data_IF_720535442646
#
_entry.id   IF_720535442646
#
_cell.length_a   1.000
_cell.length_b   1.000
_cell.length_c   1.000
_cell.angle_alpha   90.00
_cell.angle_beta   90.00
_cell.angle_gamma   90.00
#
_symmetry.space_group_name_H-M   'P 1'
#
loop_
_entity.id
_entity.type
_entity.pdbx_description
1 polymer ?
#
# COMPACT_ATOMS: atom_id res chain seq x y z
N UNK A 1 16.37 -2.20 7.05
CA UNK A 1 15.30 -2.71 8.32
C UNK A 1 15.79 -2.34 9.59
N UNK A 2 17.00 -2.31 9.81
CA UNK A 2 17.22 -1.81 11.30
C UNK A 2 16.75 -0.71 11.81
N UNK A 3 16.74 0.78 10.76
CA UNK A 3 15.61 1.90 11.39
C UNK A 3 14.47 1.53 11.36
N UNK A 4 13.37 0.86 10.66
CA UNK A 4 12.51 0.45 11.07
C UNK A 4 12.20 -0.43 12.33
N UNK A 5 13.21 -1.64 12.42
CA UNK A 5 13.41 -2.12 13.63
C UNK A 5 13.10 -0.97 14.77
N UNK A 6 14.44 -0.13 14.82
CA UNK A 6 14.66 0.91 16.00
C UNK A 6 13.50 1.49 16.36
N UNK A 7 12.25 1.89 15.35
CA UNK A 7 11.34 2.98 15.43
C UNK A 7 10.31 2.56 15.58
N UNK A 8 9.84 0.56 15.52
CA UNK A 8 8.70 0.14 16.53
C UNK A 8 9.13 -0.27 17.32
N UNK A 9 10.02 -0.46 18.31
CA UNK A 9 10.40 -0.70 19.21
C UNK A 9 10.71 0.61 19.95
N UNK A 10 11.28 1.45 19.64
CA UNK A 10 10.69 2.99 20.46
C UNK A 10 9.00 3.44 20.46
N UNK A 11 8.54 2.79 20.02
CA UNK A 11 7.11 2.70 19.57
C UNK A 11 6.58 1.84 20.87
N UNK A 12 6.82 0.43 20.98
CA UNK A 12 6.88 -0.15 21.83
C UNK A 12 7.15 0.01 23.33
N UNK A 13 8.18 1.06 23.26
CA UNK A 13 8.45 1.43 24.26
C UNK A 13 7.80 2.65 25.32
N UNK A 14 7.05 3.43 24.57
CA UNK A 14 6.17 4.37 24.73
C UNK A 14 4.72 4.37 24.58
N UNK A 15 4.22 2.38 24.67
CA UNK A 15 3.48 1.96 25.16
C UNK A 15 2.61 1.35 24.27
N UNK A 16 3.21 1.55 22.75
CA UNK A 16 2.22 0.82 21.25
C UNK A 16 2.46 -0.73 21.40
N UNK A 17 1.00 -1.43 21.52
CA UNK A 17 1.18 -2.74 21.76
C UNK A 17 0.03 -3.67 20.55
N UNK A 18 -0.41 -2.98 19.93
CA UNK A 18 -1.22 -3.52 18.74
C UNK A 18 -0.46 -2.51 17.52
N UNK A 19 0.82 -3.35 16.58
CA UNK A 19 0.62 -2.45 15.49
C UNK A 19 0.62 -3.30 14.16
N UNK A 20 0.16 -2.28 13.24
CA UNK A 20 -0.08 -3.49 11.76
C UNK A 20 0.73 -2.28 11.02
N UNK A 21 1.63 -3.10 9.94
CA UNK A 21 3.01 -2.57 9.00
C UNK A 21 2.18 -2.69 8.06
N UNK A 22 2.13 -1.72 7.07
CA UNK A 22 1.97 -2.03 5.85
C UNK A 22 2.57 -2.17 4.43
N UNK A 23 3.18 -3.18 3.90
CA UNK A 23 3.92 -3.23 3.22
C UNK A 23 3.84 -2.04 1.98
N UNK A 24 5.13 -2.26 1.03
CA UNK A 24 5.04 -1.14 -0.06
C UNK A 24 3.82 -2.19 -1.22
N UNK A 25 3.13 -1.10 -2.48
CA UNK A 25 2.20 -1.42 -3.00
C UNK A 25 3.12 -1.42 -4.69
N UNK A 26 2.69 -1.73 -5.15
CA UNK A 26 3.44 -1.72 -6.82
C UNK A 26 3.51 -0.35 -7.55
N UNK A 27 4.95 0.40 -6.99
CA UNK A 27 4.92 1.83 -6.70
C UNK A 27 5.54 2.16 -8.11
N UNK A 28 6.03 1.35 -9.07
CA UNK A 28 6.17 1.36 -10.20
C UNK A 28 5.32 1.63 -11.30
N UNK A 29 3.61 0.97 -10.63
CA UNK A 29 2.78 1.05 -11.80
C UNK A 29 1.61 2.34 -11.37
N UNK A 30 2.57 3.27 -10.23
CA UNK A 30 1.08 4.48 -10.31
C UNK A 30 1.83 5.46 -11.31
N UNK A 31 0.97 6.53 -11.81
CA UNK A 31 1.01 7.01 -13.26
C UNK A 31 2.15 7.72 -12.99
N UNK A 32 2.61 8.58 -12.12
CA UNK A 32 3.63 8.76 -12.22
C UNK A 32 4.95 8.51 -12.17
N UNK A 33 5.43 7.15 -11.92
CA UNK A 33 6.45 6.14 -12.13
C UNK A 33 5.83 5.95 -13.52
N UNK A 34 5.51 5.22 -13.84
CA UNK A 34 5.05 4.92 -15.27
C UNK A 34 5.55 6.13 -16.15
N UNK A 35 4.86 7.41 -16.23
CA UNK A 35 4.78 8.21 -17.43
C UNK A 35 6.28 9.21 -16.94
N UNK A 36 6.45 9.49 -15.92
CA UNK A 36 7.37 10.50 -15.28
C UNK A 36 9.14 9.65 -15.01
N UNK A 37 9.10 8.80 -14.51
CA UNK A 37 10.36 8.01 -14.43
C UNK A 37 11.06 7.27 -15.18
N UNK A 38 9.90 6.50 -16.03
CA UNK A 38 9.80 5.35 -16.46
C UNK A 38 9.49 5.73 -18.43
N UNK A 39 8.75 6.63 -18.34
CA UNK A 39 8.34 7.19 -19.88
C UNK A 39 7.78 5.88 -20.62
N UNK A 40 7.01 5.70 -20.20
CA UNK A 40 5.91 4.45 -20.68
C UNK A 40 7.02 3.03 -20.65
N UNK A 41 8.61 2.85 -20.12
CA UNK A 41 8.66 2.08 -20.42
C UNK A 41 8.56 1.02 -19.34
N UNK A 42 7.88 -0.43 -19.58
CA UNK A 42 7.18 -1.29 -18.90
C UNK A 42 8.46 -2.26 -18.31
N UNK A 43 9.88 -2.20 -18.47
CA UNK A 43 10.99 -3.30 -17.67
C UNK A 43 11.61 -2.17 -16.86
N UNK A 44 11.38 -1.04 -16.81
CA UNK A 44 11.22 0.25 -16.25
C UNK A 44 10.57 0.16 -15.01
N UNK A 45 9.14 -0.03 -15.07
CA UNK A 45 7.93 -0.55 -13.75
C UNK A 45 8.25 -1.37 -13.18
N UNK A 46 8.76 -2.70 -14.02
CA UNK A 46 9.03 -3.97 -13.73
C UNK A 46 10.39 -3.98 -12.77
N UNK A 47 11.53 -3.11 -12.78
CA UNK A 47 12.47 -2.93 -12.12
C UNK A 47 11.91 -2.72 -10.57
N UNK A 48 11.61 -1.03 -10.67
CA UNK A 48 11.35 -0.34 -9.61
C UNK A 48 9.65 -1.66 -8.94
N UNK A 49 9.15 -2.62 -8.88
CA UNK A 49 8.13 -2.78 -8.57
C UNK A 49 9.10 -4.32 -7.94
N UNK A 50 10.10 -5.30 -8.58
CA UNK A 50 10.77 -5.63 -8.13
C UNK A 50 12.20 -5.42 -6.51
N UNK A 51 11.87 -3.98 -6.82
CA UNK A 51 12.98 -3.11 -5.66
C UNK A 51 12.31 -3.08 -4.48
N UNK A 52 10.80 -3.28 -4.54
CA UNK A 52 9.96 -3.42 -3.32
C UNK A 52 9.93 -4.88 -2.68
N UNK A 53 9.94 -6.09 -3.48
CA UNK A 53 10.05 -7.24 -3.06
C UNK A 53 11.19 -7.44 -1.78
N UNK A 54 12.32 -7.60 -1.85
CA UNK A 54 12.93 -7.29 -0.65
C UNK A 54 12.41 -6.45 0.57
N UNK A 55 11.99 -5.12 0.16
CA UNK A 55 11.71 -4.40 1.23
C UNK A 55 10.57 -4.89 2.39
N UNK A 56 9.40 -6.00 1.66
CA UNK A 56 8.28 -6.11 1.99
C UNK A 56 8.51 -7.92 2.90
N UNK A 57 9.72 -8.73 1.84
CA UNK A 57 10.10 -9.71 3.02
C UNK A 57 10.52 -9.76 4.05
N UNK A 58 11.25 -8.41 3.60
CA UNK A 58 12.48 -7.93 5.62
C UNK A 58 11.28 -7.55 6.41
N UNK A 59 10.24 -7.13 5.88
CA UNK A 59 9.02 -6.96 7.10
C UNK A 59 8.42 -8.05 8.14
N UNK A 60 8.03 -9.02 6.93
CA UNK A 60 7.38 -9.85 7.11
C UNK A 60 8.75 -10.43 8.39
N UNK A 61 9.99 -10.99 7.61
CA UNK A 61 10.80 -11.42 9.15
C UNK A 61 10.79 -10.24 9.71
N UNK A 62 10.61 -9.37 10.25
CA UNK A 62 10.60 -8.24 11.05
C UNK A 62 9.64 -8.48 12.27
N UNK A 63 8.60 -8.43 11.52
CA UNK A 63 6.97 -9.23 12.45
C UNK A 63 7.49 -10.49 13.03
N UNK A 64 7.80 -11.01 12.56
CA UNK A 64 8.02 -12.72 13.60
C UNK A 64 9.30 -12.48 14.49
N UNK A 65 9.90 -11.66 13.93
CA UNK A 65 11.16 -11.03 15.23
C UNK A 65 10.73 -10.74 16.64
N UNK A 66 9.92 -9.45 15.96
CA UNK A 66 9.49 -8.43 17.09
C UNK A 66 8.20 -9.24 18.06
N UNK A 67 7.62 -10.12 17.30
CA UNK A 67 6.40 -10.86 17.91
C UNK A 67 7.46 -11.87 18.94
N UNK A 68 8.63 -13.16 18.48
CA UNK A 68 9.28 -13.01 19.50
C UNK A 68 9.89 -12.53 20.78
N UNK A 69 10.11 -11.43 20.16
CA UNK A 69 11.16 -10.96 20.98
C UNK A 69 10.34 -9.73 21.78
N UNK A 70 8.91 -9.57 21.84
CA UNK A 70 8.31 -8.30 22.41
C UNK A 70 6.30 -9.37 22.23
N UNK A 71 6.65 -10.40 24.05
CA UNK A 71 5.53 -10.96 24.21
C UNK A 71 4.44 -10.25 24.33
N UNK A 72 4.49 -9.09 24.79
CA UNK A 72 3.34 -8.59 25.38
C UNK A 72 2.76 -7.75 24.10
N UNK A 73 3.53 -7.36 22.88
CA UNK A 73 2.42 -6.66 21.86
C UNK A 73 2.49 -7.82 20.81
N UNK A 74 1.57 -7.29 19.61
CA UNK A 74 1.29 -7.96 18.46
C UNK A 74 1.42 -7.34 17.56
N UNK A 75 2.51 -7.61 16.10
CA UNK A 75 3.14 -6.87 15.30
C UNK A 75 1.94 -7.77 14.36
N UNK A 76 1.63 -6.96 12.90
CA UNK A 76 1.19 -8.29 11.82
C UNK A 76 1.48 -6.93 10.68
N UNK A 77 1.58 -7.67 9.31
CA UNK A 77 1.97 -6.88 7.76
C UNK A 77 0.57 -7.00 6.97
N UNK A 78 0.71 -6.04 6.67
CA UNK A 78 -0.67 -5.73 5.84
C UNK A 78 0.40 -5.87 3.99
N UNK A 79 -0.43 -7.00 3.33
CA UNK A 79 0.15 -6.77 1.76
C UNK A 79 -0.45 -6.13 0.73
N UNK A 80 -0.02 -5.21 1.39
CA UNK A 80 -0.57 -3.72 -0.69
C UNK A 80 -0.06 -4.76 -1.66
N UNK A 81 0.97 -5.04 -2.02
CA UNK A 81 1.24 -5.49 -3.61
C UNK A 81 0.54 -6.87 -3.78
N UNK A 82 -0.12 -7.84 -2.59
CA UNK A 82 -1.14 -8.94 -2.95
C UNK A 82 -2.39 -7.99 -3.21
N UNK A 83 -2.89 -6.80 -2.14
CA UNK A 83 -4.17 -6.19 -2.10
C UNK A 83 -4.69 -5.51 -3.48
N UNK A 84 -3.24 -5.02 -4.07
CA UNK A 84 -3.39 -4.44 -5.24
C UNK A 84 -3.14 -5.48 -6.81
N UNK A 85 -2.80 -6.80 -6.79
CA UNK A 85 -2.95 -7.59 -7.26
C UNK A 85 -4.50 -8.29 -7.91
N UNK A 86 -4.59 -8.64 -9.19
CA UNK A 86 -5.59 -8.94 -10.05
C UNK A 86 -5.94 -7.84 -10.72
N UNK A 87 -7.21 -8.21 -11.75
CA UNK A 87 -7.86 -7.37 -12.70
C UNK A 87 -8.90 -6.21 -11.98
N UNK A 88 -8.24 -5.02 -11.68
CA UNK A 88 -9.38 -4.16 -10.85
C UNK A 88 -10.63 -3.76 -11.86
N UNK A 89 -10.95 -4.14 -13.36
CA UNK A 89 -12.33 -4.44 -13.58
C UNK A 89 -13.50 -4.73 -12.68
N UNK A 90 -12.94 -6.02 -12.33
CA UNK A 90 -13.61 -6.73 -11.54
C UNK A 90 -14.43 -6.03 -10.12
N UNK A 91 -13.46 -4.96 -9.81
CA UNK A 91 -14.06 -3.92 -8.81
C UNK A 91 -14.33 -2.93 -8.91
N UNK A 92 -14.71 -2.65 -10.30
CA UNK A 92 -15.75 -1.70 -10.80
C UNK A 92 -14.34 -0.74 -11.36
N UNK A 93 -13.03 -0.56 -11.01
CA UNK A 93 -12.29 0.45 -11.75
C UNK A 93 -12.46 0.25 -13.07
N UNK A 94 -12.50 1.12 -14.12
CA UNK A 94 -12.37 1.21 -15.57
C UNK A 94 -10.97 2.43 -15.93
N UNK A 95 -10.09 2.60 -14.83
CA UNK A 95 -9.49 3.87 -15.05
C UNK A 95 -8.25 3.36 -14.19
N UNK A 96 -7.23 3.17 -14.98
CA UNK A 96 -5.94 2.61 -13.92
C UNK A 96 -4.78 2.75 -14.05
N UNK A 97 -4.44 3.97 -15.08
CA UNK A 97 -3.50 4.52 -15.35
C UNK A 97 -2.82 6.14 -15.29
N UNK A 98 -4.48 6.86 -15.03
CA UNK A 98 -4.07 8.19 -14.73
C UNK A 98 -4.75 8.78 -13.75
N UNK A 99 -4.82 9.82 -13.00
CA UNK A 99 -5.42 10.15 -12.35
C UNK A 99 -7.10 11.06 -12.60
N UNK A 100 -7.77 11.03 -11.49
CA UNK A 100 -9.39 11.71 -11.64
C UNK A 100 -9.10 13.00 -11.72
N UNK A 101 -8.05 13.81 -10.90
CA UNK A 101 -7.42 15.23 -11.04
C UNK A 101 -6.60 15.52 -12.09
N UNK A 102 -6.77 16.22 -12.54
CA UNK A 102 -5.24 16.89 -13.25
C UNK A 102 -4.50 17.07 -12.42
N UNK A 103 -2.90 16.33 -12.63
CA UNK A 103 -1.52 16.53 -12.09
C UNK A 103 -0.50 17.92 -12.70
N UNK A 104 -0.23 18.10 -11.50
CA UNK A 104 1.00 18.91 -12.14
C UNK A 104 2.09 18.11 -11.96
N UNK A 105 3.43 19.07 -12.71
CA UNK A 105 4.80 18.48 -12.43
C UNK A 105 5.01 17.37 -11.85
N UNK A 106 4.90 17.47 -10.07
CA UNK A 106 5.09 16.99 -9.34
C UNK A 106 3.87 15.85 -8.46
N UNK A 107 3.30 15.30 -9.83
CA UNK A 107 2.65 14.32 -9.36
C UNK A 107 1.08 14.79 -9.20
N UNK A 108 0.90 15.94 -8.00
CA UNK A 108 -0.25 15.95 -7.10
C UNK A 108 -1.13 16.84 -8.10
N UNK A 109 -2.35 16.59 -7.13
CA UNK A 109 -3.29 17.44 -8.05
C UNK A 109 -3.79 18.63 -8.56
N UNK A 110 -3.77 19.83 -9.20
CA UNK A 110 -3.89 20.77 -9.29
C UNK A 110 -5.06 21.34 -8.87
N UNK A 111 -4.44 22.63 -8.01
CA UNK A 111 -5.54 23.14 -6.93
C UNK A 111 -6.71 23.88 -7.98
N UNK A 112 -7.95 23.83 -7.38
CA UNK A 112 -9.18 24.37 -7.68
C UNK A 112 -8.71 23.87 -8.75
N UNK A 113 -8.74 23.00 -9.86
CA UNK A 113 -9.29 21.69 -11.13
C UNK A 113 -10.39 21.35 -11.27
N UNK A 114 -10.77 21.00 -12.29
CA UNK A 114 -12.17 20.07 -12.29
C UNK A 114 -11.85 18.89 -12.42
N UNK A 115 -12.06 17.75 -11.39
CA UNK A 115 -11.86 16.33 -11.34
C UNK A 115 -12.73 15.69 -12.11
N UNK A 116 -12.29 14.39 -12.82
CA UNK A 116 -13.18 13.64 -13.24
C UNK A 116 -14.31 13.74 -12.84
N UNK A 117 -15.81 13.42 -13.26
CA UNK A 117 -16.93 13.03 -13.36
C UNK A 117 -17.46 12.10 -12.10
N UNK A 118 -16.59 10.74 -12.15
CA UNK A 118 -17.02 9.82 -11.73
C UNK A 118 -15.44 9.02 -11.00
N UNK A 119 -15.48 9.29 -9.63
CA UNK A 119 -13.96 9.29 -9.19
C UNK A 119 -14.13 7.76 -8.79
N UNK A 120 -14.86 7.20 -8.72
CA UNK A 120 -15.40 5.95 -8.08
C UNK A 120 -14.76 4.86 -8.96
N UNK A 121 -14.52 4.95 -10.43
CA UNK A 121 -14.03 4.29 -11.58
C UNK A 121 -12.60 4.35 -11.33
N UNK A 122 -12.08 5.33 -11.10
CA UNK A 122 -10.52 5.56 -10.86
C UNK A 122 -9.77 4.74 -10.09
N UNK A 123 -8.84 4.28 -10.35
CA UNK A 123 -7.57 3.99 -9.01
C UNK A 123 -6.73 4.97 -8.51
N UNK A 124 -6.49 5.96 -9.14
CA UNK A 124 -5.99 7.14 -9.27
C UNK A 124 -6.92 8.55 -8.75
N UNK A 125 -6.45 9.29 -7.31
CA UNK A 125 -7.18 10.30 -7.34
C UNK A 125 -6.17 11.49 -8.26
N UNK A 126 -4.91 11.31 -8.18
CA UNK A 126 -3.82 12.21 -9.19
C UNK A 126 -2.90 11.17 -9.62
N UNK A 127 -2.04 11.65 -9.88
CA UNK A 127 -0.62 10.74 -10.20
C UNK A 127 -0.06 9.90 -9.71
N UNK A 128 -0.36 9.88 -8.31
CA UNK A 128 0.18 8.91 -6.65
C UNK A 128 -0.70 8.84 -5.99
N UNK A 129 -1.17 9.35 -5.92
CA UNK A 129 -2.73 8.70 -4.67
C UNK A 129 -3.49 8.04 -5.08
N UNK A 130 -4.32 6.89 -4.18
CA UNK A 130 -5.19 6.48 -4.52
C UNK A 130 -6.58 7.24 -4.31
N UNK A 131 -7.34 7.08 -5.30
CA UNK A 131 -9.26 7.46 -5.05
C UNK A 131 -9.57 6.63 -3.62
N UNK A 132 -10.19 7.63 -3.18
CA UNK A 132 -11.34 6.88 -1.96
C UNK A 132 -12.05 5.84 -2.04
N UNK A 133 -12.43 5.40 -2.89
CA UNK A 133 -12.59 4.06 -3.53
C UNK A 133 -11.81 2.74 -3.56
N UNK A 134 -10.62 3.24 -4.22
CA UNK A 134 -9.37 2.33 -3.73
C UNK A 134 -9.18 2.32 -2.19
N UNK A 135 -9.25 3.51 -1.15
CA UNK A 135 -8.57 3.11 0.38
C UNK A 135 -9.97 2.01 0.63
N UNK A 136 -11.07 2.81 0.49
CA UNK A 136 -12.10 1.66 0.88
C UNK A 136 -12.13 0.31 0.79
N UNK A 137 -11.49 0.04 -0.43
CA UNK A 137 -11.68 -1.35 -1.07
C UNK A 137 -10.31 -1.72 0.13
N UNK A 138 -8.80 -1.60 -0.28
CA UNK A 138 -7.78 -1.42 0.76
C UNK A 138 -7.94 -1.84 2.40
N UNK A 139 -9.08 -1.04 2.78
CA UNK A 139 -9.15 -1.09 4.24
C UNK A 139 -10.16 -1.78 4.50
N UNK A 140 -11.47 -2.57 3.94
CA UNK A 140 -11.53 -3.90 4.21
C UNK A 140 -10.82 -5.27 3.96
N UNK A 141 -10.17 -5.12 3.30
CA UNK A 141 -8.85 -6.01 3.08
C UNK A 141 -7.77 -6.14 4.29
N UNK A 142 -7.71 -5.11 4.56
CA UNK A 142 -6.85 -4.90 5.83
C UNK A 142 -7.14 -5.48 6.81
N UNK A 143 -8.34 -5.02 7.18
CA UNK A 143 -9.42 -5.16 8.48
C UNK A 143 -9.92 -6.48 8.63
N UNK A 144 -10.88 -6.68 7.66
CA UNK A 144 -10.89 -8.66 7.13
C UNK A 144 -9.98 -9.24 6.08
N UNK A 145 -9.26 -9.80 6.44
CA UNK A 145 -8.54 -10.40 5.02
C UNK A 145 -9.45 -11.27 3.75
N UNK A 146 -9.35 -10.89 2.79
CA UNK A 146 -10.53 -11.70 1.86
C UNK A 146 -9.68 -12.84 1.66
N UNK A 147 -8.34 -12.91 1.43
CA UNK A 147 -7.03 -13.47 0.95
C UNK A 147 -6.36 -13.93 2.11
N UNK A 148 -6.31 -15.40 2.71
CA UNK A 148 -5.10 -15.71 3.53
C UNK A 148 -3.71 -14.83 3.45
N UNK A 149 -3.52 -14.31 2.12
CA UNK A 149 -2.26 -13.74 1.79
C UNK A 149 -2.10 -11.73 1.93
N UNK A 150 -3.44 -11.50 2.21
CA UNK A 150 -3.36 -10.50 2.54
C UNK A 150 -2.58 -9.44 3.86
N UNK A 151 -2.71 -10.52 4.90
CA UNK A 151 -2.42 -9.69 6.04
C UNK A 151 -1.73 -11.15 6.51
N UNK A 152 -0.55 -10.90 7.55
CA UNK A 152 0.21 -12.12 8.26
C UNK A 152 0.65 -11.20 9.94
N UNK A 153 0.73 -12.12 10.82
CA UNK A 153 -0.02 -13.19 10.71
C UNK A 153 -1.20 -13.33 11.31
N UNK A 154 -1.91 -12.45 11.26
CA UNK A 154 -3.73 -12.32 11.28
C UNK A 154 -3.98 -10.56 10.30
N UNK A 155 -5.33 -10.54 10.25
CA UNK A 155 -5.26 -8.91 9.75
C UNK A 155 -5.95 -8.06 11.37
N UNK A 156 -6.39 -7.28 10.65
CA UNK A 156 -6.65 -6.20 11.46
C UNK A 156 -7.61 -6.62 12.64
N UNK A 157 -8.95 -7.36 12.29
CA UNK A 157 -9.85 -7.41 13.06
C UNK A 157 -9.32 -8.76 13.93
N UNK A 158 -8.81 -9.13 13.90
CA UNK A 158 -8.13 -10.30 14.59
C UNK A 158 -7.00 -9.82 15.76
N UNK A 159 -6.31 -8.81 14.82
CA UNK A 159 -5.24 -7.88 15.83
C UNK A 159 -6.00 -7.44 17.16
N UNK A 160 -6.98 -7.06 16.95
CA UNK A 160 -7.87 -6.40 17.69
C UNK A 160 -8.59 -6.28 18.90
N UNK A 161 -8.96 -7.81 18.36
CA UNK A 161 -9.88 -8.96 19.48
C UNK A 161 -8.94 -9.34 21.09
#
# INVERSE_FOLDING_TARGET
MSFVSIFLQLLHHLGARKIALPGLGPIGSIPYSFSTLCHNNVSCVTNINNAVLPFNVGLVSLVDQLNRELNDARFIYLNSTGMSSGDPSVLGFRVVNVGCCPARSDGQCIQDSTPCQNRTEYVFWDAIHPTEALNQFTARRSYNAFLPSDAYPTDISHLIS
#
